data_IF_917398975295
#
_entry.id   IF_917398975295
#
_cell.length_a   1.000
_cell.length_b   1.000
_cell.length_c   1.000
_cell.angle_alpha   90.00
_cell.angle_beta   90.00
_cell.angle_gamma   90.00
#
_symmetry.space_group_name_H-M   'P 1'
#
loop_
_entity.id
_entity.type
_entity.pdbx_description
1 polymer ?
#
# COMPACT_ATOMS: atom_id res chain seq x y z
N UNK A 1 6.89 -12.77 -12.88
CA UNK A 1 7.01 -12.09 -11.39
C UNK A 1 6.00 -11.32 -11.36
N UNK A 2 5.41 -10.08 -12.89
CA UNK A 2 4.52 -9.61 -12.32
C UNK A 2 3.25 -9.79 -11.92
N UNK A 3 2.90 -10.89 -12.48
CA UNK A 3 2.00 -11.51 -11.28
C UNK A 3 1.56 -11.94 -10.13
N UNK A 4 2.86 -12.57 -9.35
CA UNK A 4 3.03 -12.45 -8.58
C UNK A 4 2.86 -11.22 -7.30
N UNK A 5 3.94 -10.04 -7.86
CA UNK A 5 3.83 -9.05 -7.22
C UNK A 5 2.37 -8.33 -7.36
N UNK A 6 1.80 -8.52 -8.19
CA UNK A 6 0.43 -7.93 -8.60
C UNK A 6 -0.86 -8.35 -7.14
N UNK A 7 -0.53 -10.02 -7.04
CA UNK A 7 -1.33 -11.00 -6.13
C UNK A 7 -0.71 -10.05 -4.42
N UNK A 8 0.07 -10.27 -4.65
CA UNK A 8 1.02 -9.59 -3.10
C UNK A 8 0.17 -7.98 -2.60
N UNK A 9 0.36 -7.56 -3.92
CA UNK A 9 -0.37 -5.69 -3.59
C UNK A 9 -1.62 -5.33 -3.83
N UNK A 10 -2.51 -6.71 -3.92
CA UNK A 10 -3.99 -7.11 -4.19
C UNK A 10 -3.84 -6.86 -2.55
N UNK A 11 -3.49 -8.36 -1.93
CA UNK A 11 -3.75 -8.38 -0.51
C UNK A 11 -3.42 -7.59 -0.08
N UNK A 12 -2.08 -6.75 0.39
CA UNK A 12 -1.55 -5.54 0.79
C UNK A 12 -2.82 -4.61 0.85
N UNK A 13 -3.41 -4.50 -0.54
CA UNK A 13 -4.88 -3.18 -0.46
C UNK A 13 -5.81 -4.20 0.53
N UNK A 14 -6.12 -5.28 0.43
CA UNK A 14 -7.09 -5.85 0.77
C UNK A 14 -6.47 -4.92 2.58
N UNK A 15 -5.58 -5.98 3.06
CA UNK A 15 -4.45 -5.71 4.48
C UNK A 15 -4.90 -4.69 5.25
N UNK A 16 -4.38 -3.11 4.03
CA UNK A 16 -4.41 -1.77 4.32
C UNK A 16 -5.89 -1.52 4.99
N UNK A 17 -6.71 -1.39 4.14
CA UNK A 17 -8.09 -1.13 4.70
C UNK A 17 -8.89 -2.15 5.55
N UNK A 18 -8.73 -3.26 5.83
CA UNK A 18 -8.95 -4.33 6.99
C UNK A 18 -7.95 -3.65 8.41
N UNK A 19 -7.08 -3.33 8.31
CA UNK A 19 -5.98 -3.05 9.30
C UNK A 19 -6.51 -1.20 9.92
N UNK A 20 -6.64 -0.85 9.14
CA UNK A 20 -7.17 0.81 9.04
C UNK A 20 -8.06 0.37 9.95
N UNK A 21 -9.42 0.00 9.67
CA UNK A 21 -10.52 0.05 9.95
C UNK A 21 -10.67 -0.69 11.36
N UNK A 22 -9.67 -1.79 11.24
CA UNK A 22 -10.31 -2.41 12.93
C UNK A 22 -9.22 -2.30 13.64
N UNK A 23 -7.96 -1.77 13.20
CA UNK A 23 -7.27 -1.44 14.19
C UNK A 23 -7.03 -0.09 14.64
N UNK A 24 -6.26 0.65 13.83
CA UNK A 24 -5.92 1.87 13.85
C UNK A 24 -7.29 2.81 14.51
N UNK A 25 -8.45 2.92 13.56
CA UNK A 25 -9.25 3.78 14.05
C UNK A 25 -9.76 3.52 15.65
N UNK A 26 -9.98 2.49 16.08
CA UNK A 26 -10.45 1.98 17.18
C UNK A 26 -9.44 2.35 18.10
N UNK A 27 -7.85 2.53 18.08
CA UNK A 27 -6.65 3.20 18.73
C UNK A 27 -6.64 4.59 18.86
N UNK A 28 -6.86 5.64 17.56
CA UNK A 28 -7.08 6.86 17.57
C UNK A 28 -8.21 6.86 18.19
N UNK A 29 -9.61 6.45 18.44
CA UNK A 29 -10.39 6.98 19.16
C UNK A 29 -10.18 6.62 20.68
N UNK A 30 -9.89 5.67 21.05
CA UNK A 30 -9.33 5.34 22.52
C UNK A 30 -8.18 6.49 22.82
N UNK A 31 -7.61 7.05 22.15
CA UNK A 31 -6.40 8.19 22.35
C UNK A 31 -6.99 9.40 22.51
N UNK A 32 -8.43 9.21 22.32
CA UNK A 32 -9.27 10.73 22.53
C UNK A 32 -9.39 11.45 21.26
N UNK A 33 -9.14 10.90 19.92
CA UNK A 33 -8.82 11.91 18.72
C UNK A 33 -10.55 12.98 18.42
N UNK A 34 -10.46 13.41 18.05
CA UNK A 34 -12.35 14.20 17.42
C UNK A 34 -12.43 13.77 16.26
N UNK A 35 -13.63 13.83 15.80
CA UNK A 35 -14.35 13.47 15.08
C UNK A 35 -13.67 13.71 13.12
N UNK A 36 -13.47 15.27 13.49
CA UNK A 36 -12.40 15.57 11.81
C UNK A 36 -11.21 14.41 11.96
N UNK A 37 -10.69 14.64 12.92
CA UNK A 37 -9.29 13.33 12.89
C UNK A 37 -9.89 11.80 12.31
N UNK A 38 -10.90 11.43 12.89
CA UNK A 38 -11.05 10.33 12.60
C UNK A 38 -11.78 9.88 11.09
N UNK A 39 -12.67 10.79 10.73
CA UNK A 39 -12.92 11.04 9.19
C UNK A 39 -11.54 11.31 7.76
N UNK A 40 -10.63 11.90 8.13
CA UNK A 40 -9.62 12.47 7.92
C UNK A 40 -8.80 10.59 7.61
N UNK A 41 -8.51 10.16 8.29
CA UNK A 41 -7.97 9.06 8.76
C UNK A 41 -8.86 7.93 8.61
N UNK A 42 -10.05 7.78 8.25
CA UNK A 42 -10.97 6.93 7.49
C UNK A 42 -10.71 6.90 6.17
N UNK A 43 -10.86 8.52 5.49
CA UNK A 43 -10.43 8.10 3.89
C UNK A 43 -9.48 8.26 3.79
N UNK A 44 -8.65 8.24 4.51
CA UNK A 44 -7.12 8.06 3.79
C UNK A 44 -6.73 6.21 4.03
N UNK A 45 -7.13 5.59 4.64
CA UNK A 45 -7.20 4.24 4.66
C UNK A 45 -7.85 3.90 3.36
N UNK A 46 -9.10 4.18 3.18
CA UNK A 46 -9.81 3.59 2.03
C UNK A 46 -9.29 4.28 0.56
N UNK A 47 -8.62 5.86 0.57
CA UNK A 47 -8.29 5.83 -0.47
C UNK A 47 -6.50 4.74 -0.78
N UNK A 48 -6.13 4.65 0.36
CA UNK A 48 -4.70 4.11 -0.17
C UNK A 48 -4.90 2.37 -0.06
N UNK A 49 -6.24 1.91 0.43
CA UNK A 49 -6.60 0.66 -0.38
C UNK A 49 -7.05 0.50 -1.46
N UNK A 50 -7.70 1.56 -1.92
CA UNK A 50 -8.47 1.14 -3.09
C UNK A 50 -7.55 1.37 -4.37
N UNK A 51 -6.40 2.55 -3.80
CA UNK A 51 -5.27 2.35 -5.38
C UNK A 51 -4.72 0.98 -5.03
N UNK A 52 -4.59 0.67 -3.54
CA UNK A 52 -3.80 -0.51 -4.02
C UNK A 52 -4.01 -1.55 -4.62
N UNK A 53 -5.09 -1.93 -4.54
CA UNK A 53 -6.70 -2.27 -5.38
C UNK A 53 -6.68 -2.55 -6.75
N UNK A 54 -6.56 -1.21 -7.30
CA UNK A 54 -6.50 -0.78 -8.15
C UNK A 54 -5.15 -1.00 -9.46
N UNK A 55 -4.30 -0.77 -8.55
CA UNK A 55 -2.75 -0.85 -9.31
C UNK A 55 -2.70 -2.59 -9.14
N UNK A 56 -2.96 -3.02 -8.38
CA UNK A 56 -2.77 -4.57 -8.22
C UNK A 56 -3.54 -5.29 -9.56
N UNK A 57 -4.56 -4.89 -9.90
CA UNK A 57 -5.79 -5.57 -10.38
C UNK A 57 -5.21 -4.89 -12.12
N UNK A 58 -4.84 -3.64 -12.39
CA UNK A 58 -4.15 -3.09 -13.76
C UNK A 58 -2.91 -4.30 -13.82
N UNK A 59 -2.19 -4.33 -12.99
CA UNK A 59 -0.86 -5.45 -12.91
C UNK A 59 -1.53 -6.69 -13.35
N UNK A 60 -2.34 -7.57 -12.23
CA UNK A 60 -2.83 -8.72 -12.86
C UNK A 60 -2.96 -9.10 -14.20
N UNK A 61 -4.37 -7.97 -14.35
CA UNK A 61 -4.59 -8.23 -16.03
C UNK A 61 -3.78 -7.75 -16.91
N UNK A 62 -2.87 -7.14 -17.35
CA UNK A 62 -2.05 -6.76 -17.70
C UNK A 62 -0.74 -8.41 -18.06
N UNK A 63 -0.67 -8.86 -17.08
CA UNK A 63 0.23 -9.89 -16.59
C UNK A 63 -0.71 -10.92 -17.28
N UNK A 64 -1.64 -11.11 -17.37
CA UNK A 64 -2.92 -12.17 -18.11
C UNK A 64 -2.75 -11.85 -19.82
N UNK A 65 -2.21 -10.91 -20.01
CA UNK A 65 -2.31 -10.45 -21.37
C UNK A 65 -3.52 -9.84 -21.53
N UNK A 66 -4.77 -9.63 -20.78
CA UNK A 66 -5.61 -8.78 -21.02
C UNK A 66 -5.12 -7.63 -21.54
N UNK A 67 -4.29 -6.78 -21.18
CA UNK A 67 -3.89 -5.21 -21.15
C UNK A 67 -2.46 -5.04 -21.93
N UNK A 68 -2.14 -4.26 -22.81
CA UNK A 68 -0.81 -4.56 -23.80
C UNK A 68 0.30 -3.90 -23.07
N UNK A 69 -0.15 -3.09 -21.56
CA UNK A 69 0.41 -2.33 -20.93
C UNK A 69 1.40 -2.81 -19.99
N UNK A 70 1.74 -4.00 -19.97
CA UNK A 70 2.61 -4.55 -18.39
C UNK A 70 3.73 -3.66 -18.06
N UNK A 71 4.80 -3.38 -19.23
CA UNK A 71 5.78 -2.24 -18.11
C UNK A 71 5.09 -1.32 -17.72
N UNK A 72 4.30 -0.32 -18.59
CA UNK A 72 3.53 0.46 -17.75
C UNK A 72 3.09 0.37 -16.29
N UNK A 73 1.90 -0.81 -16.50
CA UNK A 73 1.41 -1.53 -15.57
C UNK A 73 2.73 -1.92 -14.13
N UNK A 74 3.08 -2.30 -14.28
CA UNK A 74 4.66 -2.43 -13.49
C UNK A 74 5.20 -1.56 -12.76
N UNK A 75 5.62 -0.44 -13.87
CA UNK A 75 6.26 1.00 -13.75
C UNK A 75 5.27 1.84 -12.59
N UNK A 76 4.18 2.06 -12.83
CA UNK A 76 3.07 2.85 -12.10
C UNK A 76 2.98 2.60 -10.76
N UNK A 77 3.09 0.96 -10.67
CA UNK A 77 2.65 0.38 -9.46
C UNK A 77 3.89 0.50 -8.26
N UNK A 78 5.12 0.34 -9.32
CA UNK A 78 6.77 0.91 -8.48
C UNK A 78 6.65 2.00 -8.01
N UNK A 79 6.57 3.17 -8.97
CA UNK A 79 6.36 4.29 -8.40
C UNK A 79 5.13 4.55 -7.24
N UNK A 80 4.07 4.54 -7.47
CA UNK A 80 3.16 4.67 -6.66
C UNK A 80 3.45 3.85 -5.22
N UNK A 81 4.27 2.76 -4.89
CA UNK A 81 4.02 2.39 -3.84
C UNK A 81 5.24 3.02 -3.67
N UNK A 82 6.49 3.00 -4.10
CA UNK A 82 7.60 3.76 -3.61
C UNK A 82 7.25 5.21 -2.90
N UNK A 83 6.44 6.00 -3.94
CA UNK A 83 6.47 7.13 -3.28
C UNK A 83 5.45 7.12 -1.92
N UNK A 84 4.49 6.28 -1.68
CA UNK A 84 3.70 6.24 -0.57
C UNK A 84 4.44 5.71 0.61
N UNK A 85 5.64 4.81 0.53
CA UNK A 85 6.67 4.37 1.08
C UNK A 85 7.59 5.36 1.67
N UNK A 86 7.84 5.68 1.22
CA UNK A 86 8.64 7.12 1.33
C UNK A 86 8.00 8.19 1.76
N UNK A 87 7.16 8.47 1.61
CA UNK A 87 6.11 9.52 2.50
C UNK A 87 5.76 8.98 3.73
N UNK A 88 5.65 7.59 3.87
CA UNK A 88 5.79 7.20 5.37
C UNK A 88 6.62 7.17 6.28
N UNK A 89 7.82 6.50 5.60
CA UNK A 89 8.84 6.66 6.15
C UNK A 89 9.47 8.18 6.75
N UNK A 90 9.36 9.17 5.77
CA UNK A 90 9.64 10.83 5.82
C UNK A 90 8.86 10.73 7.36
N UNK A 91 7.49 10.57 7.23
CA UNK A 91 6.70 11.26 8.44
C UNK A 91 7.05 10.33 9.57
N UNK A 92 7.05 9.44 9.82
CA UNK A 92 7.49 8.47 10.52
C UNK A 92 8.97 8.47 11.07
N UNK A 93 10.13 8.85 10.39
CA UNK A 93 10.88 9.36 11.29
C UNK A 93 11.31 10.60 11.65
N UNK A 94 10.68 11.49 11.24
CA UNK A 94 10.95 12.89 11.29
C UNK A 94 9.98 13.36 12.86
N UNK A 95 8.40 13.13 12.97
CA UNK A 95 7.13 13.46 13.37
C UNK A 95 6.88 12.60 14.81
N UNK A 96 6.82 11.36 14.01
CA UNK A 96 6.03 10.36 14.50
C UNK A 96 6.72 8.83 14.95
N UNK A 97 7.78 8.78 15.82
CA UNK A 97 8.77 6.97 15.70
C UNK A 97 7.91 6.14 15.94
N UNK A 98 6.93 6.18 17.02
CA UNK A 98 5.76 5.37 17.87
C UNK A 98 4.84 4.85 16.38
N UNK A 99 4.80 5.11 15.08
CA UNK A 99 4.33 4.61 13.99
C UNK A 99 4.95 3.41 13.24
N UNK A 100 5.98 3.58 13.80
CA UNK A 100 7.42 2.48 12.42
C UNK A 100 7.29 1.22 13.24
N UNK A 101 6.78 0.94 14.38
CA UNK A 101 6.63 -0.74 15.21
C UNK A 101 5.16 -0.75 14.94
N UNK A 102 4.39 -0.49 14.54
CA UNK A 102 2.80 -0.58 14.36
C UNK A 102 2.48 -0.99 12.46
N UNK A 103 3.91 -0.31 11.78
CA UNK A 103 4.35 0.05 10.49
C UNK A 103 4.86 -1.35 9.89
N UNK A 104 5.79 -2.09 10.76
CA UNK A 104 6.75 -3.27 10.27
C UNK A 104 6.18 -4.51 9.64
N UNK A 105 4.59 -4.70 9.79
CA UNK A 105 4.61 -6.19 9.12
C UNK A 105 3.72 -4.75 7.38
N UNK A 106 3.42 -3.88 7.65
CA UNK A 106 3.34 -3.20 6.17
C UNK A 106 4.28 -3.18 5.16
N UNK A 107 5.64 -2.60 5.64
CA UNK A 107 7.02 -2.51 5.57
C UNK A 107 7.76 -3.58 4.24
N UNK A 108 7.34 -4.83 5.51
CA UNK A 108 7.74 -5.85 5.07
C UNK A 108 7.35 -6.31 3.42
N UNK A 109 5.51 -6.03 3.82
CA UNK A 109 5.38 -7.03 2.68
C UNK A 109 5.33 -5.52 1.13
N UNK A 110 5.49 -4.23 1.32
CA UNK A 110 6.11 -2.91 0.23
C UNK A 110 7.51 -3.23 0.03
N UNK A 111 8.53 -3.71 0.81
CA UNK A 111 9.53 -4.19 0.04
C UNK A 111 9.86 -5.68 -0.70
N UNK A 112 8.96 -6.09 -0.04
CA UNK A 112 8.60 -7.85 -0.97
C UNK A 112 8.05 -7.05 -2.63
N UNK A 113 7.33 -6.62 -2.27
CA UNK A 113 6.75 -5.89 -3.88
C UNK A 113 7.06 -4.97 -4.59
N UNK A 114 8.10 -4.86 -4.12
CA UNK A 114 9.25 -3.77 -4.71
C UNK A 114 10.37 -4.51 -5.27
N UNK A 115 11.02 -5.51 -4.60
CA UNK A 115 11.40 -6.37 -5.22
C UNK A 115 10.95 -7.32 -6.50
N UNK A 116 9.96 -7.66 -6.10
CA UNK A 116 9.04 -8.27 -6.95
C UNK A 116 8.60 -7.43 -8.10
N UNK A 117 8.76 -6.79 -8.02
CA UNK A 117 8.43 -5.43 -9.55
C UNK A 117 9.76 -5.37 -10.02
N UNK A 118 10.95 -5.11 -9.65
CA UNK A 118 12.55 -4.73 -9.75
C UNK A 118 12.36 -5.98 -10.71
N UNK A 119 12.52 -7.26 -10.54
CA UNK A 119 12.83 -8.38 -11.24
C UNK A 119 11.57 -8.99 -11.83
N UNK A 120 10.71 -8.33 -12.36
CA UNK A 120 9.73 -8.23 -13.08
C UNK A 120 9.59 -7.08 -14.25
N UNK A 121 11.10 -6.25 -14.16
CA UNK A 121 11.12 -5.31 -15.24
C UNK A 121 12.67 -5.79 -15.51
N UNK A 122 13.45 -6.14 -14.89
CA UNK A 122 15.12 -7.24 -15.39
C UNK A 122 14.40 -8.05 -16.22
N UNK A 123 13.88 -9.22 -16.38
CA UNK A 123 13.32 -10.53 -17.12
C UNK A 123 12.20 -10.07 -18.07
#
# INVERSE_FOLDING_TARGET
MSLLSGCFLFLLGIAHILYGEKVQLPQLKAEGAGGESLYSVKIMIFQGGVLLLFLSSFQILSSLGIFPFLIFATTLSSIVVSLNFLTFISIALLKRQELLKSAIPQMIFVIVVVLLNILSLLN
#
